data_IF_268574241933
#
_entry.id   IF_268574241933
#
_cell.length_a   1.000
_cell.length_b   1.000
_cell.length_c   1.000
_cell.angle_alpha   90.00
_cell.angle_beta   90.00
_cell.angle_gamma   90.00
#
_symmetry.space_group_name_H-M   'P 1'
#
loop_
_entity.id
_entity.type
_entity.pdbx_description
1 polymer ?
#
# COMPACT_ATOMS: atom_id res chain seq x y z
N UNK A 1 23.53 27.44 24.65
CA UNK A 1 22.46 25.68 24.32
C UNK A 1 21.93 25.63 25.43
N UNK A 2 20.55 25.73 25.00
CA UNK A 2 19.37 25.19 26.04
C UNK A 2 19.23 23.93 26.38
N UNK A 3 19.69 23.46 27.79
CA UNK A 3 19.88 22.53 27.89
C UNK A 3 17.97 22.08 28.01
N UNK A 4 17.36 21.32 27.33
CA UNK A 4 16.12 20.85 27.07
C UNK A 4 16.34 19.49 27.86
N UNK A 5 16.01 19.86 29.49
CA UNK A 5 15.43 18.74 29.96
C UNK A 5 14.51 17.97 29.66
N UNK A 6 14.22 16.72 29.06
CA UNK A 6 13.27 16.09 28.28
C UNK A 6 12.32 15.27 30.13
N UNK A 7 11.28 14.88 30.04
CA UNK A 7 10.37 14.79 31.75
C UNK A 7 10.93 12.69 31.26
N UNK A 8 11.56 12.23 31.99
CA UNK A 8 11.54 10.94 31.68
C UNK A 8 10.66 9.84 31.73
N UNK A 9 9.75 10.33 32.68
CA UNK A 9 8.64 9.71 33.03
C UNK A 9 7.09 9.52 31.41
N UNK A 10 7.71 10.89 30.88
CA UNK A 10 6.90 10.80 29.79
C UNK A 10 7.11 9.99 28.53
N UNK A 11 8.63 10.18 28.29
CA UNK A 11 9.17 9.46 27.58
C UNK A 11 9.10 8.37 27.70
N UNK A 12 9.24 7.10 29.09
CA UNK A 12 8.96 6.25 29.25
C UNK A 12 7.86 5.45 29.10
N UNK A 13 5.91 6.53 29.47
CA UNK A 13 5.15 5.94 29.14
C UNK A 13 4.90 6.02 27.95
N UNK A 14 5.83 6.58 26.61
CA UNK A 14 5.28 6.63 25.79
C UNK A 14 6.17 5.35 24.92
N UNK A 15 7.10 5.10 25.35
CA UNK A 15 8.16 3.95 24.75
C UNK A 15 6.86 2.83 25.28
N UNK A 16 6.92 2.49 26.44
CA UNK A 16 6.19 1.56 26.76
C UNK A 16 4.59 0.90 25.55
N UNK A 17 3.83 2.22 25.69
CA UNK A 17 3.19 2.02 24.57
C UNK A 17 3.12 1.82 23.15
N UNK A 18 4.75 1.75 23.00
CA UNK A 18 4.72 1.62 21.35
C UNK A 18 5.34 -0.03 21.50
N UNK A 19 5.76 -0.44 22.34
CA UNK A 19 6.07 -1.67 22.82
C UNK A 19 5.03 -3.06 22.69
N UNK A 20 4.00 -2.28 23.99
CA UNK A 20 2.62 -2.63 23.41
C UNK A 20 2.03 -3.20 22.04
N UNK A 21 2.05 -1.76 21.20
CA UNK A 21 1.60 -1.40 20.05
C UNK A 21 2.21 -2.61 19.32
N UNK A 22 3.93 -2.84 19.57
CA UNK A 22 5.05 -3.61 18.26
C UNK A 22 4.34 -5.01 18.58
N UNK A 23 4.33 -5.47 19.91
CA UNK A 23 3.73 -6.74 20.14
C UNK A 23 1.99 -6.94 19.63
N UNK A 24 1.40 -6.41 19.83
CA UNK A 24 0.00 -6.55 19.33
C UNK A 24 -0.04 -6.59 17.58
N UNK A 25 0.69 -5.95 17.20
CA UNK A 25 1.07 -6.01 15.42
C UNK A 25 1.91 -7.15 15.52
N UNK A 26 2.86 -7.78 16.26
CA UNK A 26 3.64 -9.36 15.88
C UNK A 26 2.64 -10.00 15.94
N UNK A 27 1.98 -10.29 16.78
CA UNK A 27 0.60 -11.39 16.92
C UNK A 27 -0.55 -11.42 16.00
N UNK A 28 -0.87 -10.15 15.26
CA UNK A 28 -2.01 -9.86 14.43
C UNK A 28 -1.28 -10.57 12.83
N UNK A 29 -0.17 -9.97 12.77
CA UNK A 29 0.62 -10.66 11.33
C UNK A 29 1.21 -11.95 11.65
N UNK A 30 1.19 -12.53 12.34
CA UNK A 30 1.45 -13.91 12.75
C UNK A 30 0.02 -14.79 12.41
N UNK A 31 -0.90 -14.23 13.28
CA UNK A 31 -2.69 -14.92 12.60
C UNK A 31 -2.81 -14.53 11.56
N UNK A 32 -2.30 -12.95 10.89
CA UNK A 32 -2.46 -13.21 9.22
C UNK A 32 -1.54 -14.03 8.13
N UNK A 33 -0.77 -15.04 8.69
CA UNK A 33 0.40 -15.85 8.45
C UNK A 33 -0.50 -17.20 7.77
N UNK A 34 -1.05 -17.21 9.58
CA UNK A 34 -1.52 -18.38 9.50
C UNK A 34 -3.39 -18.66 8.51
N UNK A 35 -3.78 -17.78 8.31
CA UNK A 35 -4.68 -17.22 7.25
C UNK A 35 -4.46 -18.23 5.61
N UNK A 36 -3.27 -17.41 5.53
CA UNK A 36 -2.46 -17.70 4.13
C UNK A 36 -2.16 -18.63 4.37
N UNK A 37 -1.66 -19.57 5.36
CA UNK A 37 -1.27 -21.01 5.16
C UNK A 37 -1.96 -22.04 5.28
N UNK A 38 -3.54 -21.64 6.13
CA UNK A 38 -4.80 -22.48 5.77
C UNK A 38 -5.45 -22.24 3.69
N UNK A 39 -4.96 -21.45 3.37
CA UNK A 39 -5.91 -21.23 2.18
C UNK A 39 -4.80 -22.26 1.61
N UNK A 40 -3.45 -21.89 1.39
CA UNK A 40 -2.86 -22.36 0.98
C UNK A 40 -2.85 -24.52 0.73
N UNK A 41 -3.08 -24.51 2.40
CA UNK A 41 -3.50 -26.09 2.61
C UNK A 41 -4.79 -26.65 1.74
N UNK A 42 -5.97 -25.56 1.26
CA UNK A 42 -6.98 -25.55 0.82
C UNK A 42 -6.42 -25.70 -0.76
N UNK A 43 -5.39 -25.15 -1.32
CA UNK A 43 -5.59 -25.31 -2.82
C UNK A 43 -4.81 -24.28 -3.21
N UNK A 44 -5.15 -22.87 -2.33
CA UNK A 44 -5.45 -21.34 -3.42
C UNK A 44 -4.24 -21.51 -3.71
N UNK A 45 -3.53 -20.14 -4.50
CA UNK A 45 -2.43 -19.67 -5.09
C UNK A 45 -2.44 -18.03 -3.72
N UNK A 46 -1.17 -18.38 -3.30
CA UNK A 46 -0.99 -17.39 -1.82
C UNK A 46 -0.51 -16.18 -2.48
N UNK A 47 0.27 -16.15 -3.42
CA UNK A 47 0.61 -15.04 -3.94
C UNK A 47 -0.61 -14.05 -5.01
N UNK A 48 -1.83 -14.64 -5.88
CA UNK A 48 -2.91 -14.24 -6.03
C UNK A 48 -3.72 -13.39 -5.08
N UNK A 49 -3.95 -14.36 -4.03
CA UNK A 49 -4.90 -13.90 -2.86
C UNK A 49 -4.10 -12.59 -1.95
N UNK A 50 -2.89 -12.48 -1.94
CA UNK A 50 -1.90 -11.17 -1.61
C UNK A 50 -1.87 -10.08 -2.61
N UNK A 51 -2.23 -10.56 -3.99
CA UNK A 51 -2.66 -9.38 -5.06
C UNK A 51 -3.47 -9.01 -4.86
N UNK A 52 -4.94 -9.74 -4.49
CA UNK A 52 -6.22 -9.36 -4.66
C UNK A 52 -6.08 -8.57 -3.15
N UNK A 53 -5.84 -8.69 -1.72
CA UNK A 53 -5.14 -7.98 -0.21
C UNK A 53 -4.70 -6.55 -1.01
N UNK A 54 -3.63 -6.87 -1.56
CA UNK A 54 -3.03 -5.20 -1.70
C UNK A 54 -4.00 -4.07 -2.66
N UNK A 55 -4.66 -5.20 -3.64
CA UNK A 55 -5.35 -4.09 -4.75
C UNK A 55 -6.65 -3.79 -3.84
N UNK A 56 -7.38 -4.31 -3.28
CA UNK A 56 -8.03 -3.69 -1.93
C UNK A 56 -7.64 -3.05 -1.27
N UNK A 57 -6.94 -2.65 -0.70
CA UNK A 57 -5.93 -1.95 0.70
C UNK A 57 -5.67 -0.91 -0.31
N UNK A 58 -5.51 -0.84 -1.89
CA UNK A 58 -5.36 0.42 -2.27
C UNK A 58 -6.68 1.60 -2.65
N UNK A 59 -6.59 2.63 -1.81
CA UNK A 59 -7.90 3.91 -1.62
C UNK A 59 -8.63 3.78 -2.92
N UNK A 60 -10.15 3.58 -2.78
CA UNK A 60 -11.05 3.25 -3.51
C UNK A 60 -10.83 4.28 -4.64
N UNK A 61 -11.27 5.49 -4.02
CA UNK A 61 -10.94 7.31 -4.21
C UNK A 61 -10.30 7.41 -5.60
N UNK A 62 -8.64 6.89 -4.59
CA UNK A 62 -7.58 7.00 -5.38
C UNK A 62 -7.75 6.39 -6.55
N UNK A 63 -8.02 5.06 -7.15
CA UNK A 63 -8.24 4.31 -8.34
C UNK A 63 -9.12 4.14 -8.80
N UNK A 64 -10.17 5.15 -8.70
CA UNK A 64 -11.48 5.71 -9.64
C UNK A 64 -10.68 7.27 -10.45
N UNK A 65 -10.06 8.25 -9.45
CA UNK A 65 -9.23 8.88 -9.99
C UNK A 65 -8.64 8.52 -10.92
N UNK A 66 -7.51 7.58 -11.16
CA UNK A 66 -6.33 7.19 -11.66
C UNK A 66 -7.04 6.55 -12.95
N UNK A 67 -7.79 5.87 -12.78
CA UNK A 67 -8.92 5.18 -13.78
C UNK A 67 -9.59 6.14 -15.00
N UNK A 68 -9.98 7.12 -14.23
CA UNK A 68 -10.45 8.09 -15.27
C UNK A 68 -9.40 8.40 -15.68
N UNK A 69 -8.28 9.07 -15.04
CA UNK A 69 -7.42 9.81 -15.95
C UNK A 69 -6.77 9.50 -16.54
N UNK A 70 -6.70 7.68 -16.76
CA UNK A 70 -5.76 7.28 -17.83
C UNK A 70 -6.92 6.85 -19.10
N UNK A 71 -8.56 6.82 -18.89
CA UNK A 71 -9.01 7.12 -19.81
C UNK A 71 -9.16 8.07 -20.66
N UNK A 72 -8.61 9.62 -20.00
CA UNK A 72 -8.71 10.48 -20.79
C UNK A 72 -7.45 10.47 -21.50
N UNK A 73 -6.32 10.07 -20.72
CA UNK A 73 -4.95 10.23 -21.51
C UNK A 73 -5.19 8.85 -22.63
N UNK A 74 -6.02 8.04 -22.84
CA UNK A 74 -6.05 6.89 -24.34
C UNK A 74 -6.70 7.62 -24.85
N UNK A 75 -8.48 8.00 -24.58
CA UNK A 75 -8.80 8.46 -25.42
C UNK A 75 -8.00 9.96 -26.45
N UNK A 76 -7.37 10.93 -25.62
CA UNK A 76 -6.65 11.68 -25.95
C UNK A 76 -5.38 11.49 -27.06
N UNK A 77 -4.53 10.02 -26.53
CA UNK A 77 -3.72 9.25 -27.62
C UNK A 77 -4.64 9.00 -28.87
N UNK A 78 -5.52 8.20 -28.73
CA UNK A 78 -6.61 7.70 -29.79
C UNK A 78 -6.95 8.85 -30.64
N UNK A 79 -6.97 9.68 -30.43
CA UNK A 79 -7.88 11.20 -30.88
C UNK A 79 -6.58 12.07 -31.68
N UNK A 80 -5.68 12.16 -30.83
CA UNK A 80 -4.45 12.86 -31.46
C UNK A 80 -4.20 12.20 -33.07
N UNK A 81 -4.11 12.70 -33.97
CA UNK A 81 -3.77 12.79 -35.08
C UNK A 81 -2.55 11.82 -34.79
N UNK A 82 -2.09 10.66 -35.55
CA UNK A 82 -0.47 10.19 -35.98
C UNK A 82 0.70 11.13 -36.36
N UNK A 83 1.28 11.71 -35.53
CA UNK A 83 2.79 12.73 -36.29
C UNK A 83 3.15 11.77 -37.02
N UNK A 84 2.98 11.27 -38.46
CA UNK A 84 3.85 10.53 -38.91
C UNK A 84 5.40 10.91 -39.20
N UNK A 85 6.07 10.41 -38.50
CA UNK A 85 7.51 10.57 -37.97
C UNK A 85 7.67 11.66 -39.66
N UNK A 86 8.27 13.12 -38.91
CA UNK A 86 8.86 13.73 -39.70
C UNK A 86 10.50 13.10 -40.07
N UNK A 87 10.63 12.47 -41.19
CA UNK A 87 11.51 12.09 -41.88
C UNK A 87 11.51 12.45 -43.45
N UNK A 88 11.85 13.93 -43.34
CA UNK A 88 12.00 14.69 -44.69
C UNK A 88 12.83 15.85 -44.34
N UNK A 89 14.36 16.06 -44.15
CA UNK A 89 14.87 16.79 -44.60
C UNK A 89 16.38 16.91 -44.77
#
# INVERSE_FOLDING_TARGET
MSDITIPGGKIRAFVERIENIDGELQELNEQKKEVFSEAKGEGFDVKILKEIVKLRKQDQDERDERESLLDLYMRAMETAPEEKAAKAA
#
